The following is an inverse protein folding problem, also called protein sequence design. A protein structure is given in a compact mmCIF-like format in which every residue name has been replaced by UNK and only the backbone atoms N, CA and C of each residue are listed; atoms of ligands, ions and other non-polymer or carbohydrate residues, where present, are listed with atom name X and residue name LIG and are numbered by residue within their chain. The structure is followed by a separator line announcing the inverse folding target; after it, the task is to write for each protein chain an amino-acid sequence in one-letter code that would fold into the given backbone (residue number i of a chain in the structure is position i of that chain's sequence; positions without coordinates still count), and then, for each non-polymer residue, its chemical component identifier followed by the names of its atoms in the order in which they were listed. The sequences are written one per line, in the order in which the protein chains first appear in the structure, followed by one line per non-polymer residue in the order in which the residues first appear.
data_IF_627182339941
#
_entry.id   IF_627182339941
#
_cell.length_a   1.000
_cell.length_b   1.000
_cell.length_c   1.000
_cell.angle_alpha   90.00
_cell.angle_beta   90.00
_cell.angle_gamma   90.00
#
_symmetry.space_group_name_H-M   'P 1'
#
loop_
_entity.id
_entity.type
_entity.pdbx_description
1 polymer ?
#
# COMPACT_ATOMS: atom_id res chain seq x y z
N UNK A 1 9.72 20.06 -19.66
CA UNK A 1 9.29 18.51 -19.35
C UNK A 1 8.58 18.15 -19.10
N UNK A 2 7.82 17.41 -20.55
CA UNK A 2 6.53 16.67 -20.28
C UNK A 2 7.00 15.53 -19.07
N UNK A 3 5.72 15.43 -18.36
CA UNK A 3 5.98 14.98 -16.90
C UNK A 3 6.42 13.37 -16.85
N UNK A 4 7.32 13.07 -16.51
CA UNK A 4 7.51 11.51 -15.89
C UNK A 4 6.44 11.25 -14.98
N UNK A 5 4.98 11.10 -15.24
CA UNK A 5 3.95 10.26 -14.05
C UNK A 5 4.22 8.88 -14.65
N UNK A 6 4.77 8.69 -13.09
CA UNK A 6 5.26 7.24 -13.15
C UNK A 6 3.72 6.60 -12.86
N UNK A 7 3.22 5.76 -13.22
CA UNK A 7 1.63 4.95 -13.86
C UNK A 7 2.13 4.19 -12.31
N UNK A 8 2.06 4.43 -11.06
CA UNK A 8 2.06 3.83 -10.03
C UNK A 8 0.85 3.73 -9.46
N UNK A 9 -0.54 3.98 -10.20
CA UNK A 9 -1.59 4.12 -9.97
C UNK A 9 -2.13 2.88 -10.78
N UNK A 10 -1.90 2.67 -11.68
CA UNK A 10 -1.43 1.61 -12.73
C UNK A 10 -1.42 0.34 -12.33
N UNK A 11 0.10 0.18 -11.78
CA UNK A 11 0.81 -0.96 -11.17
C UNK A 11 -0.25 -1.23 -10.14
N UNK A 12 0.11 0.06 -9.00
CA UNK A 12 -0.68 -0.68 -7.96
C UNK A 12 -2.52 -1.40 -8.22
N UNK A 13 -2.95 -1.42 -9.14
CA UNK A 13 -4.51 -1.47 -9.96
C UNK A 13 -3.59 -3.09 -9.95
N UNK A 14 -2.93 -3.55 -10.81
CA UNK A 14 -2.56 -4.53 -11.61
C UNK A 14 -2.28 -5.52 -10.15
N UNK A 15 -1.41 -5.41 -8.98
CA UNK A 15 -1.13 -5.80 -8.18
C UNK A 15 -2.35 -5.89 -6.82
N UNK A 16 -3.50 -5.22 -7.30
CA UNK A 16 -4.49 -5.08 -5.92
C UNK A 16 -5.35 -6.43 -5.33
N UNK A 17 -5.14 -7.52 -6.42
CA UNK A 17 -5.84 -8.63 -5.58
C UNK A 17 -4.67 -9.28 -4.20
N UNK A 18 -3.60 -8.79 -4.71
CA UNK A 18 -2.13 -9.20 -3.80
C UNK A 18 -2.35 -8.24 -2.33
N UNK A 19 -1.92 -6.84 -2.97
CA UNK A 19 -1.78 -6.06 -2.19
C UNK A 19 -2.92 -5.36 -1.33
N UNK A 20 -4.40 -5.36 -1.90
CA UNK A 20 -5.64 -5.07 -0.90
C UNK A 20 -5.57 -5.84 0.21
N UNK A 21 -5.71 -7.14 0.49
CA UNK A 21 -5.58 -7.71 2.04
C UNK A 21 -4.89 -7.27 2.57
N UNK A 22 -3.45 -7.40 2.22
CA UNK A 22 -1.87 -7.16 2.90
C UNK A 22 -1.73 -5.81 3.48
N UNK A 23 -2.22 -4.34 2.86
CA UNK A 23 -2.36 -3.75 3.28
C UNK A 23 -3.46 -3.35 4.20
N UNK A 24 -4.85 -4.04 3.94
CA UNK A 24 -5.77 -3.76 5.17
C UNK A 24 -5.50 -4.33 5.78
N UNK A 25 -4.69 -5.32 6.78
CA UNK A 25 -4.51 -6.47 7.76
C UNK A 25 -3.18 -5.77 8.43
N UNK A 26 -3.14 -4.40 8.34
CA UNK A 26 -1.88 -3.68 8.92
C UNK A 26 -2.38 -3.07 9.67
N UNK A 27 -1.55 -3.02 10.72
CA UNK A 27 -1.85 -2.54 12.85
C UNK A 27 -1.52 -0.67 12.55
N UNK A 28 -0.55 -0.37 11.51
CA UNK A 28 -1.00 1.14 11.04
C UNK A 28 -1.68 1.40 10.26
N UNK A 29 -2.68 1.12 9.64
CA UNK A 29 -3.53 0.81 8.81
C UNK A 29 -4.96 1.56 9.51
N UNK A 30 -5.08 -0.02 10.35
CA UNK A 30 -6.19 0.40 11.10
C UNK A 30 -6.12 1.12 12.43
N UNK A 31 -5.16 2.39 12.95
CA UNK A 31 -4.75 3.41 13.12
C UNK A 31 -5.59 4.40 12.51
N UNK A 32 -5.18 4.44 11.17
CA UNK A 32 -5.55 5.69 10.47
C UNK A 32 -6.84 5.55 9.60
N UNK A 33 -7.13 4.24 9.43
CA UNK A 33 -8.65 4.08 8.69
C UNK A 33 -9.20 2.68 8.88
N UNK A 34 -10.53 2.48 8.26
CA UNK A 34 -11.12 1.67 8.46
C UNK A 34 -10.61 0.28 7.89
N UNK A 35 -9.70 -0.74 8.07
CA UNK A 35 -9.15 -1.99 7.00
C UNK A 35 -10.23 -2.60 5.55
N UNK A 36 -11.61 -1.74 5.62
CA UNK A 36 -12.40 -1.94 4.56
C UNK A 36 -12.24 -0.71 3.55
N UNK A 37 -11.79 0.18 3.67
CA UNK A 37 -11.20 1.05 3.04
C UNK A 37 -10.29 1.22 2.93
N UNK A 38 -9.62 0.83 3.48
CA UNK A 38 -8.10 1.24 3.17
C UNK A 38 -7.88 -0.05 1.98
N UNK A 39 -8.79 -1.61 1.87
CA UNK A 39 -8.63 -2.63 1.10
C UNK A 39 -9.38 -1.57 -0.74
N UNK A 40 -10.43 -0.78 -0.12
CA UNK A 40 -11.33 -0.11 -1.61
C UNK A 40 -10.36 0.55 -2.21
N UNK A 41 -9.50 1.99 -1.53
CA UNK A 41 -8.31 2.50 -1.88
C UNK A 41 -7.62 1.52 -3.09
N UNK A 42 -6.91 0.26 -2.31
CA UNK A 42 -5.80 -0.23 -3.42
C UNK A 42 -6.64 -0.81 -4.33
N UNK A 43 -7.93 -0.86 -4.05
CA UNK A 43 -8.46 -1.60 -5.10
C UNK A 43 -8.99 -0.30 -6.28
N UNK A 44 -9.13 0.48 -5.89
CA UNK A 44 -9.81 1.50 -6.87
C UNK A 44 -8.41 2.62 -7.58
N UNK A 45 -6.72 1.62 -7.26
CA UNK A 45 -5.75 2.48 -7.74
C UNK A 45 -5.75 3.52 -9.46
N UNK A 46 -6.80 2.61 -10.08
CA UNK A 46 -6.83 3.93 -11.25
C UNK A 46 -6.72 4.68 -11.64
N UNK A 47 -6.79 5.29 -12.54
CA UNK A 47 -7.27 7.04 -12.66
C UNK A 47 -6.67 7.55 -11.54
N UNK A 48 -7.95 8.39 -11.38
CA UNK A 48 -8.51 9.60 -10.45
C UNK A 48 -7.40 9.01 -8.75
N UNK A 49 -7.79 7.77 -8.31
CA UNK A 49 -7.46 6.73 -7.29
C UNK A 49 -5.90 6.41 -6.79
N UNK A 50 -4.77 6.72 -8.00
CA UNK A 50 -4.03 6.12 -7.63
C UNK A 50 -2.99 6.85 -7.05
N UNK A 51 -2.97 8.05 -6.74
CA UNK A 51 -2.50 9.01 -5.68
C UNK A 51 -2.98 8.73 -4.23
N UNK A 52 -3.97 8.41 -3.75
CA UNK A 52 -4.67 7.52 -2.85
C UNK A 52 -3.96 6.77 -2.62
N UNK A 53 -4.38 6.11 -3.42
CA UNK A 53 -3.45 3.95 -3.17
C UNK A 53 -2.08 4.29 -3.04
N UNK A 54 -1.06 4.87 -3.58
CA UNK A 54 -0.22 5.41 -3.88
C UNK A 54 0.15 5.93 -1.84
N UNK A 55 -0.36 6.52 -1.09
CA UNK A 55 -0.23 7.30 -0.39
C UNK A 55 -0.28 5.92 1.06
N UNK A 56 -1.35 5.40 0.59
CA UNK A 56 -1.76 4.28 1.78
C UNK A 56 -0.69 3.44 1.18
N UNK A 57 -0.31 2.63 0.62
CA UNK A 57 0.30 1.96 0.49
C UNK A 57 2.02 2.54 0.70
N UNK A 58 2.43 3.35 0.25
CA UNK A 58 3.49 4.02 1.09
C UNK A 58 3.56 3.90 2.78
N UNK A 59 2.22 4.54 3.13
CA UNK A 59 2.41 4.63 4.58
C UNK A 59 2.48 3.23 5.43
N UNK A 60 1.76 2.18 5.04
CA UNK A 60 1.71 0.92 5.24
C UNK A 60 3.29 0.63 4.91
N UNK A 61 4.16 0.58 4.34
CA UNK A 61 5.45 -0.35 4.61
C UNK A 61 6.12 1.12 4.79
N UNK A 62 6.24 2.15 5.26
CA UNK A 62 7.06 3.14 6.46
C UNK A 62 6.51 2.93 7.21
N UNK A 63 5.21 1.85 8.02
CA UNK A 63 5.39 1.80 9.05
C UNK A 63 5.22 0.70 9.72
N UNK A 64 5.83 -0.39 8.78
CA UNK A 64 6.51 -1.75 8.69
C UNK A 64 7.92 -1.59 8.77
N UNK A 65 8.47 -1.17 8.47
CA UNK A 65 10.06 -0.77 8.48
C UNK A 65 10.10 0.33 9.64
N UNK A 66 9.84 0.97 10.15
CA UNK A 66 10.49 2.20 10.93
C UNK A 66 9.55 1.77 12.52
N UNK A 67 8.60 1.48 12.18
CA UNK A 67 7.68 0.99 13.71
C UNK A 67 7.98 -0.41 13.86
N UNK A 68 7.97 -1.40 13.02
CA UNK A 68 7.76 -2.73 12.85
C UNK A 68 9.15 -3.55 13.14
N UNK A 69 10.49 -2.69 12.62
CA UNK A 69 11.60 -2.98 12.45
C UNK A 69 11.71 -4.60 10.85
N UNK A 70 10.51 -4.58 10.27
CA UNK A 70 10.87 -4.89 9.51
C UNK A 70 12.16 -4.55 8.53
N UNK A 71 12.95 -5.74 7.86
CA UNK A 71 13.83 -5.46 6.92
C UNK A 71 13.51 -5.06 5.71
N UNK A 72 13.71 -3.69 5.21
CA UNK A 72 13.27 -3.27 3.95
C UNK A 72 13.76 -3.72 2.80
N UNK A 73 14.72 -4.41 2.65
CA UNK A 73 15.29 -5.67 1.89
C UNK A 73 14.66 -6.45 1.37
N UNK A 74 13.61 -7.00 1.50
CA UNK A 74 12.70 -8.29 1.06
C UNK A 74 11.66 -7.57 -0.06
N UNK A 75 11.03 -8.71 -0.25
CA UNK A 75 9.75 -8.33 -1.32
C UNK A 75 8.46 -7.59 -0.66
N UNK A 76 7.64 -7.01 -1.82
CA UNK A 76 7.22 -5.76 -0.61
C UNK A 76 6.09 -6.77 -0.38
N UNK A 77 5.56 -7.91 -0.83
CA UNK A 77 4.74 -8.68 -0.20
C UNK A 77 4.92 -9.64 1.08
N UNK A 78 6.10 -9.59 1.57
CA UNK A 78 6.56 -10.07 2.54
C UNK A 78 6.87 -9.35 3.47
N UNK A 79 7.16 -7.74 3.34
CA UNK A 79 7.43 -7.09 4.05
C UNK A 79 5.45 -6.51 4.13
N UNK A 80 4.60 -6.66 3.93
CA UNK A 80 3.19 -6.16 4.59
C UNK A 80 2.53 -8.08 4.89
N UNK A 81 2.90 -8.87 4.77
CA UNK A 81 2.87 -10.08 5.17
C UNK A 81 3.06 -10.53 6.50
N UNK A 82 4.16 -9.58 7.29
CA UNK A 82 4.94 -9.85 8.67
C UNK A 82 4.33 -9.30 9.63
N UNK A 83 3.56 -9.82 10.26
CA UNK A 83 2.91 -9.62 11.30
C UNK A 83 3.89 -9.30 12.68
N UNK A 84 3.77 -7.73 13.00
CA UNK A 84 4.47 -7.27 14.05
C UNK A 84 3.74 -7.60 15.59
#
# INVERSE_FOLDING_TARGET
KRGFTVPVGDWIAEEAEQLAPLVAAQPGIEAVMKPEDARAVIAGAQGRGGLLAWRVLFYALWHQVHMGGVDPHQPLADILATRG
#
